data_IF_076905731265
#
_entry.id   IF_076905731265
#
_cell.length_a   1.000
_cell.length_b   1.000
_cell.length_c   1.000
_cell.angle_alpha   90.00
_cell.angle_beta   90.00
_cell.angle_gamma   90.00
#
_symmetry.space_group_name_H-M   'P 1'
#
loop_
_entity.id
_entity.type
_entity.pdbx_description
1 polymer ?
#
# COMPACT_ATOMS: atom_id res chain seq x y z
N UNK A 1 -9.98 -7.45 2.87
CA UNK A 1 -8.97 -6.03 2.61
C UNK A 1 -7.85 -7.17 1.81
N UNK A 2 -7.56 -5.99 0.79
CA UNK A 2 -6.62 -6.35 -0.04
C UNK A 2 -5.01 -4.94 0.17
N UNK A 3 -3.81 -5.43 -0.27
CA UNK A 3 -2.88 -4.90 -0.11
C UNK A 3 -2.44 -4.23 -1.56
N UNK A 4 -2.35 -2.42 -1.58
CA UNK A 4 -2.31 -1.77 -2.57
C UNK A 4 -2.84 -2.37 -3.71
N UNK A 5 -2.58 -2.59 -4.67
CA UNK A 5 -3.39 -3.15 -6.03
C UNK A 5 -4.62 -4.11 -5.73
N UNK A 6 -4.27 -4.75 -4.35
CA UNK A 6 -4.99 -6.06 -4.02
C UNK A 6 -6.55 -5.17 -3.67
N UNK A 7 -6.74 -3.67 -3.19
CA UNK A 7 -8.15 -3.12 -2.46
C UNK A 7 -8.97 -3.04 -3.35
N UNK A 8 -8.11 -2.75 -5.01
CA UNK A 8 -9.57 -3.11 -6.00
C UNK A 8 -9.98 -4.68 -6.14
N UNK A 9 -8.74 -5.92 -5.90
CA UNK A 9 -9.81 -7.14 -6.07
C UNK A 9 -10.96 -7.02 -4.93
N UNK A 10 -10.60 -6.52 -3.74
CA UNK A 10 -11.78 -6.72 -2.46
C UNK A 10 -12.61 -5.82 -3.09
N UNK A 11 -12.91 -4.47 -3.40
CA UNK A 11 -13.76 -3.80 -4.13
C UNK A 11 -14.97 -4.39 -4.72
N UNK A 12 -14.05 -5.13 -6.05
CA UNK A 12 -15.19 -6.26 -6.54
C UNK A 12 -15.64 -7.24 -6.07
N UNK A 13 -14.70 -8.30 -5.21
CA UNK A 13 -15.20 -9.28 -4.34
C UNK A 13 -16.34 -8.80 -3.81
N UNK A 14 -16.18 -7.34 -3.01
CA UNK A 14 -17.56 -7.09 -2.45
C UNK A 14 -18.75 -6.59 -3.47
N UNK A 15 -18.64 -6.49 -4.67
CA UNK A 15 -19.40 -6.12 -5.55
C UNK A 15 -19.51 -4.62 -5.60
N UNK A 16 -18.74 -4.11 -5.51
CA UNK A 16 -18.61 -2.54 -5.75
C UNK A 16 -18.74 -2.36 -7.39
N UNK A 17 -17.84 -3.25 -7.69
CA UNK A 17 -17.44 -2.94 -9.17
C UNK A 17 -17.15 -4.33 -9.58
N UNK A 18 -17.66 -4.27 -11.01
CA UNK A 18 -18.04 -5.35 -11.62
C UNK A 18 -16.48 -5.91 -11.95
N UNK A 19 -16.14 -7.36 -12.69
CA UNK A 19 -14.77 -7.43 -13.17
C UNK A 19 -13.86 -6.81 -13.91
N UNK A 20 -14.82 -6.52 -14.89
CA UNK A 20 -14.40 -5.73 -16.09
C UNK A 20 -14.00 -4.19 -16.15
N UNK A 21 -15.17 -3.73 -14.82
CA UNK A 21 -14.36 -2.35 -14.80
C UNK A 21 -13.32 -2.23 -13.77
N UNK A 22 -13.20 -3.28 -12.72
CA UNK A 22 -12.34 -3.20 -11.87
C UNK A 22 -10.69 -3.07 -12.48
N UNK A 23 -11.06 -4.56 -13.22
CA UNK A 23 -9.51 -4.78 -14.57
C UNK A 23 -9.61 -3.92 -15.30
N UNK A 24 -10.48 -2.97 -15.70
CA UNK A 24 -10.29 -1.63 -16.60
C UNK A 24 -9.66 -0.47 -15.88
N UNK A 25 -9.83 -0.27 -14.48
CA UNK A 25 -9.17 0.56 -13.44
C UNK A 25 -8.18 -0.16 -13.14
N UNK A 26 -7.50 -0.87 -12.65
CA UNK A 26 -6.71 -1.91 -12.83
C UNK A 26 -5.25 -1.81 -13.67
N UNK A 27 -5.77 -1.74 -14.81
CA UNK A 27 -4.89 -1.56 -16.03
C UNK A 27 -4.46 -0.05 -16.04
N UNK A 28 -5.56 0.86 -16.05
CA UNK A 28 -5.17 2.40 -16.16
C UNK A 28 -4.35 2.43 -14.77
N UNK A 29 -4.46 2.51 -13.53
CA UNK A 29 -3.89 2.29 -12.81
C UNK A 29 -2.18 1.74 -13.05
N UNK A 30 -2.32 0.65 -13.66
CA UNK A 30 -0.77 0.29 -13.80
C UNK A 30 -0.35 1.23 -14.52
N UNK A 31 -0.70 1.36 -16.00
CA UNK A 31 0.27 2.34 -17.18
C UNK A 31 0.25 3.61 -16.56
N UNK A 32 -0.46 4.04 -15.53
CA UNK A 32 -0.32 5.57 -15.08
C UNK A 32 0.45 5.75 -14.12
N UNK A 33 0.94 4.90 -13.32
CA UNK A 33 1.88 4.43 -12.46
C UNK A 33 3.42 4.45 -13.09
N UNK A 34 3.50 3.51 -14.15
CA UNK A 34 4.22 3.40 -14.91
C UNK A 34 4.88 4.60 -15.57
N UNK A 35 3.94 5.35 -15.92
CA UNK A 35 4.25 6.42 -16.91
C UNK A 35 4.89 7.80 -15.30
N UNK A 36 4.23 7.35 -14.49
CA UNK A 36 4.86 8.69 -13.64
C UNK A 36 6.03 8.18 -12.73
N UNK A 37 6.47 6.78 -12.96
CA UNK A 37 7.71 6.07 -12.63
C UNK A 37 8.98 6.54 -13.45
N UNK A 38 8.36 7.10 -14.74
CA UNK A 38 9.42 7.08 -15.77
C UNK A 38 9.77 8.90 -16.02
N UNK A 39 8.75 9.31 -14.99
CA UNK A 39 9.04 11.16 -14.89
C UNK A 39 10.68 11.31 -14.34
N UNK A 40 11.36 10.46 -13.50
CA UNK A 40 12.03 10.64 -12.44
C UNK A 40 12.94 9.89 -12.15
N UNK A 41 14.29 9.47 -11.34
CA UNK A 41 14.51 8.56 -11.28
C UNK A 41 13.99 8.03 -9.68
N UNK A 42 13.74 7.21 -8.98
CA UNK A 42 12.81 6.95 -8.51
C UNK A 42 13.47 5.29 -7.38
N UNK A 43 12.78 5.13 -6.19
CA UNK A 43 13.19 3.46 -5.98
C UNK A 43 12.24 3.65 -4.50
N UNK A 44 12.27 2.22 -4.58
CA UNK A 44 11.96 1.54 -3.34
C UNK A 44 12.27 0.70 -2.51
N UNK A 45 12.50 0.82 -0.90
CA UNK A 45 13.47 -0.11 -0.17
C UNK A 45 12.68 -0.55 0.72
N UNK A 46 12.88 -2.14 1.48
CA UNK A 46 12.27 -1.93 2.35
C UNK A 46 13.37 -2.07 3.70
N UNK A 47 13.06 -1.89 4.70
CA UNK A 47 13.58 -1.70 6.12
C UNK A 47 12.61 -2.82 7.12
N UNK A 48 13.60 -2.97 7.88
CA UNK A 48 12.76 -4.33 8.81
C UNK A 48 13.88 -3.76 10.45
N UNK A 49 13.09 -3.82 11.54
CA UNK A 49 14.42 -4.24 12.36
C UNK A 49 14.51 -2.99 13.44
N UNK A 50 14.04 -1.61 12.74
CA UNK A 50 13.53 -0.41 13.26
C UNK A 50 12.63 -0.20 14.21
N UNK A 51 12.52 0.46 14.98
CA UNK A 51 10.46 1.18 14.82
C UNK A 51 10.56 2.52 14.08
N UNK A 52 8.97 2.51 13.74
CA UNK A 52 8.70 3.20 13.17
C UNK A 52 9.05 4.78 12.81
N UNK A 53 9.27 5.21 14.40
CA UNK A 53 9.90 6.98 14.88
C UNK A 53 10.87 6.89 13.91
N UNK A 54 11.99 5.53 14.05
CA UNK A 54 13.61 5.60 13.78
C UNK A 54 13.30 5.57 12.32
N UNK A 55 12.72 5.35 12.08
CA UNK A 55 12.44 5.12 10.26
C UNK A 55 11.80 6.01 9.72
N UNK A 56 11.68 7.01 9.85
CA UNK A 56 10.46 8.18 9.71
C UNK A 56 11.92 9.54 9.94
N UNK A 57 12.55 9.36 11.20
CA UNK A 57 13.66 9.82 10.89
C UNK A 57 14.11 10.30 9.89
N UNK A 58 15.08 8.56 9.59
CA UNK A 58 15.94 8.72 8.53
C UNK A 58 15.57 9.15 7.29
N UNK A 59 13.99 8.60 7.11
CA UNK A 59 13.60 9.23 5.26
C UNK A 59 13.71 10.41 5.69
N UNK A 60 13.74 10.89 6.68
CA UNK A 60 13.85 12.97 6.63
C UNK A 60 15.34 12.93 6.66
N UNK A 61 16.38 12.83 7.77
CA UNK A 61 17.60 12.78 6.93
C UNK A 61 18.19 12.54 5.74
N UNK A 62 17.58 11.51 5.41
CA UNK A 62 18.07 10.94 3.77
C UNK A 62 17.28 12.05 2.39
N UNK A 63 16.25 12.54 3.09
CA UNK A 63 15.51 13.42 2.24
C UNK A 63 16.14 14.61 2.19
N UNK A 64 16.67 15.33 3.50
CA UNK A 64 17.11 16.69 3.49
C UNK A 64 18.73 16.51 2.93
N UNK A 65 19.10 15.08 2.97
CA UNK A 65 21.00 15.23 2.17
C UNK A 65 20.39 14.97 0.70
N UNK A 66 19.30 14.87 -0.22
CA UNK A 66 19.08 14.81 -1.61
C UNK A 66 19.02 16.05 -2.21
N UNK A 67 20.02 16.45 -2.61
CA UNK A 67 20.25 17.99 -3.65
C UNK A 67 19.17 18.60 -4.66
N UNK A 68 18.23 17.51 -4.87
CA UNK A 68 17.68 17.54 -5.22
C UNK A 68 15.97 18.25 -4.87
N UNK A 69 15.26 19.26 -5.45
CA UNK A 69 14.16 20.66 -5.11
C UNK A 69 12.50 19.54 -5.24
N UNK A 70 12.84 18.13 -5.42
CA UNK A 70 11.60 17.44 -5.42
C UNK A 70 12.47 16.19 -4.72
N UNK A 71 13.04 16.00 -3.99
CA UNK A 71 13.95 15.02 -3.16
C UNK A 71 12.82 14.70 -2.21
N UNK A 72 12.27 13.52 -2.27
CA UNK A 72 11.50 12.45 -1.38
C UNK A 72 12.01 11.35 -0.82
N UNK A 73 11.53 10.87 0.44
CA UNK A 73 11.44 9.89 1.01
C UNK A 73 10.57 10.09 2.52
N UNK A 74 9.96 8.77 2.35
CA UNK A 74 9.25 8.60 3.35
C UNK A 74 8.71 6.90 3.29
N UNK A 75 8.53 6.84 4.80
CA UNK A 75 7.33 5.34 4.53
C UNK A 75 6.10 5.38 3.98
N UNK A 76 6.40 3.87 2.83
CA UNK A 76 5.12 4.20 1.60
C UNK A 76 4.53 2.90 2.19
N UNK A 77 5.07 1.72 3.04
CA UNK A 77 4.16 0.60 3.27
C UNK A 77 4.36 0.13 5.10
N UNK A 78 3.40 0.54 5.48
CA UNK A 78 3.67 0.14 7.01
C UNK A 78 3.12 -1.64 6.99
N UNK A 79 4.04 -2.50 7.55
CA UNK A 79 3.83 -3.68 6.86
C UNK A 79 3.45 -4.66 8.17
N UNK A 80 4.80 -4.71 9.15
CA UNK A 80 4.52 -5.48 10.13
C UNK A 80 5.32 -4.52 11.18
N UNK A 81 4.85 -5.09 12.55
CA UNK A 81 5.98 -4.63 13.85
C UNK A 81 7.57 -4.33 13.42
N UNK A 82 7.95 -3.62 12.78
CA UNK A 82 9.43 -2.93 12.68
C UNK A 82 9.64 -3.47 11.54
N UNK A 83 8.09 -3.35 10.44
CA UNK A 83 8.75 -4.02 8.84
C UNK A 83 8.04 -2.54 8.25
N UNK A 84 9.08 -1.83 7.08
CA UNK A 84 8.17 -1.03 6.34
C UNK A 84 8.98 -1.23 4.90
N UNK A 85 8.16 -0.72 3.91
CA UNK A 85 8.83 0.41 2.68
C UNK A 85 8.89 1.13 2.71
N UNK A 86 10.06 2.40 2.52
CA UNK A 86 10.47 3.47 2.04
C UNK A 86 10.34 3.54 0.76
N UNK A 87 10.34 4.89 -0.11
CA UNK A 87 9.73 4.97 -1.31
C UNK A 87 10.12 6.76 -1.19
N UNK A 88 10.70 6.67 -2.60
CA UNK A 88 11.29 8.21 -2.87
C UNK A 88 12.00 8.46 -3.98
N UNK A 89 12.46 9.48 -4.07
CA UNK A 89 14.05 9.66 -5.30
C UNK A 89 15.17 8.59 -4.69
N UNK A 90 15.51 8.36 -5.81
CA UNK A 90 16.61 7.16 -6.17
C UNK A 90 17.71 7.34 -5.38
N UNK A 91 18.36 8.98 -5.40
CA UNK A 91 19.36 9.60 -4.52
C UNK A 91 18.99 9.62 -2.78
N UNK A 92 17.21 9.69 -2.36
CA UNK A 92 17.50 9.68 -1.04
C UNK A 92 16.92 8.22 -0.74
N UNK A 93 16.35 7.36 -1.05
CA UNK A 93 16.48 5.92 -1.12
C UNK A 93 18.11 5.20 -0.95
N UNK A 94 18.61 5.56 -1.52
CA UNK A 94 20.24 5.22 -1.43
C UNK A 94 20.94 5.89 -0.24
N UNK A 95 20.54 6.88 0.24
CA UNK A 95 20.83 7.44 1.31
C UNK A 95 20.68 6.81 2.25
N UNK A 96 19.18 6.75 2.48
CA UNK A 96 18.21 5.91 3.55
C UNK A 96 18.73 4.10 3.76
N UNK A 97 19.36 3.69 2.81
CA UNK A 97 19.55 2.15 2.47
C UNK A 97 20.67 2.11 3.64
N UNK A 98 21.65 3.30 3.52
CA UNK A 98 23.02 4.12 4.14
C UNK A 98 22.90 3.40 5.44
N UNK A 99 21.80 4.89 6.11
CA UNK A 99 21.47 4.94 7.24
C UNK A 99 20.55 4.12 7.95
N UNK A 100 19.87 3.85 7.29
CA UNK A 100 19.27 2.22 8.04
C UNK A 100 20.48 1.32 8.82
N UNK A 101 21.13 0.64 7.84
CA UNK A 101 22.49 -0.06 8.22
C UNK A 101 22.68 0.15 9.47
N UNK A 102 23.60 1.58 9.07
CA UNK A 102 24.36 2.39 10.28
C UNK A 102 23.30 2.25 11.39
N UNK A 103 22.16 3.01 11.33
CA UNK A 103 21.18 2.57 12.89
C UNK A 103 21.39 1.29 13.20
N UNK A 104 21.87 0.09 12.77
CA UNK A 104 21.77 -1.48 12.77
C UNK A 104 20.24 -1.95 12.20
N UNK A 105 19.59 -1.23 11.51
CA UNK A 105 18.39 -2.71 10.92
C UNK A 105 18.98 -3.87 10.64
N UNK A 106 18.02 -4.60 11.07
CA UNK A 106 18.50 -5.97 10.93
C UNK A 106 18.10 -6.17 8.91
N UNK A 107 17.42 -5.30 8.24
CA UNK A 107 17.37 -5.13 6.70
C UNK A 107 17.11 -4.05 6.45
N UNK A 108 17.82 -3.49 5.33
CA UNK A 108 17.40 -2.08 4.78
C UNK A 108 17.97 -2.18 2.89
N UNK A 109 17.59 -2.52 1.97
CA UNK A 109 17.59 -3.25 0.74
C UNK A 109 16.64 -2.10 -0.36
N UNK A 110 17.13 -1.71 -1.59
CA UNK A 110 16.33 -1.44 -2.28
C UNK A 110 15.86 -2.79 -3.09
N UNK A 111 14.40 -2.56 -3.30
CA UNK A 111 13.46 -3.47 -4.04
C UNK A 111 13.65 -3.18 -5.36
N UNK A 112 13.07 -3.76 -6.37
CA UNK A 112 12.65 -4.01 -7.63
C UNK A 112 11.41 -4.16 -7.71
N UNK A 113 11.09 -2.92 -7.84
CA UNK A 113 9.91 -2.22 -8.26
C UNK A 113 10.01 -0.63 -9.58
N UNK A 114 8.89 -0.49 -10.41
CA UNK A 114 9.15 0.25 -11.24
C UNK A 114 9.29 1.83 -10.97
N UNK A 115 9.21 2.14 -9.84
CA UNK A 115 8.65 3.16 -9.28
C UNK A 115 8.75 4.01 -7.75
N UNK A 116 8.56 4.87 -7.29
CA UNK A 116 8.00 5.45 -5.79
C UNK A 116 7.10 5.36 -5.28
N UNK A 117 6.26 3.95 -5.23
CA UNK A 117 4.36 3.98 -5.06
C UNK A 117 4.57 4.43 -3.88
N UNK A 118 3.08 5.08 -3.54
CA UNK A 118 2.58 5.49 -2.50
C UNK A 118 3.38 6.52 -1.82
N UNK A 119 3.65 7.67 -2.69
CA UNK A 119 4.24 8.57 -2.25
C UNK A 119 3.64 9.82 -3.26
N UNK A 120 3.97 11.24 -3.07
CA UNK A 120 3.80 12.38 -3.76
C UNK A 120 4.06 12.00 -5.37
N UNK A 121 5.22 11.45 -5.14
CA UNK A 121 5.91 11.28 -6.87
C UNK A 121 5.07 10.81 -7.79
N UNK A 122 3.79 9.59 -6.99
CA UNK A 122 2.72 9.39 -8.04
C UNK A 122 1.48 10.06 -8.59
N UNK A 123 1.57 11.46 -7.40
CA UNK A 123 0.61 12.49 -8.40
C UNK A 123 0.21 12.53 -9.51
N UNK A 124 1.06 12.25 -10.25
CA UNK A 124 0.33 12.13 -12.00
C UNK A 124 -0.37 10.89 -12.08
N UNK A 125 -0.07 9.85 -11.36
CA UNK A 125 -1.17 8.44 -11.74
C UNK A 125 -2.38 8.64 -10.48
N UNK A 126 -2.51 9.85 -9.57
CA UNK A 126 -3.67 9.27 -8.82
C UNK A 126 -4.56 10.91 -9.91
N UNK A 127 -3.91 11.43 -10.58
CA UNK A 127 -4.90 12.47 -11.39
C UNK A 127 -5.74 11.90 -12.55
N UNK A 128 -4.96 11.10 -13.40
CA UNK A 128 -5.66 9.61 -14.21
C UNK A 128 -6.50 8.75 -13.61
N UNK A 129 -6.04 8.50 -12.90
CA UNK A 129 -6.59 7.31 -11.81
C UNK A 129 -8.19 8.29 -11.39
N UNK A 130 -7.88 9.37 -10.54
CA UNK A 130 -9.01 10.50 -10.17
C UNK A 130 -10.24 10.12 -11.04
N UNK A 131 -9.80 10.97 -12.45
CA UNK A 131 -11.25 10.85 -13.15
C UNK A 131 -11.96 9.34 -13.31
N UNK A 132 -11.43 8.61 -13.80
CA UNK A 132 -11.61 7.41 -14.07
C UNK A 132 -12.28 6.53 -13.27
N UNK A 133 -12.23 6.90 -12.06
CA UNK A 133 -12.91 6.92 -10.80
C UNK A 133 -14.35 7.54 -10.56
N UNK A 134 -14.00 8.58 -10.80
CA UNK A 134 -15.51 9.38 -11.30
C UNK A 134 -16.17 9.08 -12.00
N UNK A 135 -15.51 8.98 -13.46
CA UNK A 135 -16.54 8.24 -13.95
C UNK A 135 -17.35 6.45 -14.22
N UNK A 136 -16.77 5.99 -13.30
CA UNK A 136 -17.58 4.89 -12.37
C UNK A 136 -18.29 5.11 -11.54
N UNK A 137 -18.19 6.12 -10.76
CA UNK A 137 -18.63 6.17 -9.56
C UNK A 137 -20.57 5.79 -9.92
N UNK A 138 -21.08 6.19 -10.93
CA UNK A 138 -22.63 5.89 -11.18
C UNK A 138 -22.75 4.65 -11.42
N UNK A 139 -21.74 3.53 -11.53
CA UNK A 139 -21.76 2.33 -11.27
C UNK A 139 -21.33 1.65 -10.46
N UNK A 140 -21.12 1.92 -9.49
CA UNK A 140 -20.68 1.80 -8.42
C UNK A 140 -22.21 1.16 -6.87
N UNK A 141 -21.72 0.12 -6.46
CA UNK A 141 -22.62 -0.52 -5.92
C UNK A 141 -22.58 -0.51 -4.43
N UNK A 142 -23.56 -0.56 -3.04
CA UNK A 142 -22.90 -0.94 -2.12
C UNK A 142 -22.56 -2.25 -1.62
N UNK A 143 -20.93 -1.75 -0.93
CA UNK A 143 -20.34 -3.37 -0.31
C UNK A 143 -21.69 -4.46 -0.08
N UNK A 144 -21.32 -5.45 -0.25
CA UNK A 144 -22.26 -6.72 0.77
C UNK A 144 -21.29 -7.38 1.15
N UNK A 145 -19.90 -6.85 1.60
CA UNK A 145 -19.68 -7.26 2.91
C UNK A 145 -18.54 -6.13 2.97
N UNK A 146 -17.92 -5.74 4.77
CA UNK A 146 -17.01 -4.69 4.86
C UNK A 146 -15.46 -5.15 4.30
N UNK A 147 -14.88 -3.97 3.80
CA UNK A 147 -13.47 -3.95 3.30
C UNK A 147 -13.04 -2.67 4.11
N UNK A 148 -11.77 -3.00 4.25
CA UNK A 148 -10.81 -2.04 5.23
C UNK A 148 -9.70 -1.53 4.06
N UNK A 149 -9.18 -0.25 4.01
CA UNK A 149 -8.70 0.24 3.15
C UNK A 149 -7.14 0.72 3.29
N UNK A 150 -6.42 0.11 2.96
CA UNK A 150 -4.89 0.56 3.31
C UNK A 150 -4.31 2.21 3.55
N UNK A 151 -5.24 3.30 3.32
CA UNK A 151 -5.21 5.20 3.59
C UNK A 151 -5.27 5.26 4.86
N UNK A 152 -6.12 4.55 5.36
CA UNK A 152 -6.90 4.70 6.96
C UNK A 152 -6.60 3.40 7.77
N UNK A 153 -6.36 2.51 6.96
CA UNK A 153 -6.40 0.97 8.47
C UNK A 153 -7.69 1.07 9.13
N UNK A 154 -9.01 1.36 8.21
CA UNK A 154 -10.23 1.24 9.12
C UNK A 154 -10.98 0.68 8.00
N UNK A 155 -11.98 -0.26 8.78
CA UNK A 155 -13.76 -0.85 7.94
C UNK A 155 -14.63 0.35 7.33
N UNK A 156 -14.88 0.18 6.16
CA UNK A 156 -15.62 0.40 5.91
C UNK A 156 -17.02 -0.58 5.80
N UNK A 157 -18.12 -0.29 6.13
CA UNK A 157 -19.31 -1.03 6.30
C UNK A 157 -19.97 -1.66 5.67
N UNK A 158 -20.50 -2.86 5.35
CA UNK A 158 -21.59 -3.55 4.21
C UNK A 158 -22.56 -2.35 3.80
N UNK A 159 -22.98 -2.21 2.81
CA UNK A 159 -23.96 -1.29 2.20
C UNK A 159 -23.42 0.44 2.81
N UNK A 160 -22.44 0.79 2.85
CA UNK A 160 -21.92 1.90 2.75
C UNK A 160 -22.14 2.51 1.58
N UNK A 161 -22.08 3.95 1.38
CA UNK A 161 -22.38 4.68 0.39
C UNK A 161 -20.87 4.77 -0.73
N UNK A 162 -21.12 3.74 -1.94
CA UNK A 162 -20.08 3.86 -3.07
C UNK A 162 -19.16 5.32 -3.16
N UNK A 163 -19.78 6.33 -2.50
CA UNK A 163 -19.23 7.78 -3.13
C UNK A 163 -17.81 7.69 -1.78
N UNK A 164 -17.72 6.77 -0.55
CA UNK A 164 -17.08 6.96 0.23
C UNK A 164 -15.75 5.84 -0.60
N UNK A 165 -15.88 4.77 -1.69
CA UNK A 165 -14.84 4.12 -2.06
C UNK A 165 -13.89 4.97 -3.03
N UNK A 166 -15.02 5.81 -3.59
CA UNK A 166 -13.88 6.58 -4.95
C UNK A 166 -13.25 7.39 -3.91
N UNK A 167 -13.37 8.29 -3.02
CA UNK A 167 -12.41 9.30 -2.35
C UNK A 167 -11.22 8.22 -1.85
N UNK A 168 -11.18 7.50 -1.12
CA UNK A 168 -10.68 6.08 -0.54
C UNK A 168 -9.77 5.96 -1.42
N UNK A 169 -10.03 5.77 -2.89
CA UNK A 169 -8.97 5.15 -3.46
C UNK A 169 -8.11 5.80 -4.37
N UNK A 170 -9.11 7.20 -5.11
CA UNK A 170 -8.49 8.42 -5.55
C UNK A 170 -7.08 8.72 -4.70
N UNK A 171 -7.25 8.64 -3.12
CA UNK A 171 -6.13 8.89 -2.55
C UNK A 171 -4.65 7.95 -2.22
N UNK A 172 -5.28 6.60 -2.51
CA UNK A 172 -4.63 5.78 -2.12
C UNK A 172 -2.85 5.47 -2.60
N UNK A 173 -2.55 5.96 -3.57
CA UNK A 173 -1.80 5.80 -4.49
C UNK A 173 -0.78 6.91 -4.22
N UNK A 174 -1.05 7.84 -3.68
CA UNK A 174 0.01 9.23 -2.77
C UNK A 174 -0.12 8.91 -1.57
N UNK A 175 -0.54 7.97 -0.93
CA UNK A 175 -1.05 8.26 0.42
C UNK A 175 -0.31 6.43 1.07
N UNK A 176 0.43 6.46 2.73
CA UNK A 176 1.22 5.21 3.35
C UNK A 176 -0.02 4.31 3.22
N UNK A 177 0.33 2.68 2.69
CA UNK A 177 -0.36 1.55 2.79
C UNK A 177 -0.52 1.74 4.64
N UNK A 178 -1.56 1.60 4.86
CA UNK A 178 -1.17 1.10 6.65
C UNK A 178 -2.06 -0.63 6.87
N UNK A 179 -0.87 -1.28 6.05
CA UNK A 179 -1.37 -2.87 6.64
C UNK A 179 -1.59 -3.29 7.62
N UNK A 180 -0.35 -3.26 8.55
CA UNK A 180 -0.42 -3.63 9.99
C UNK A 180 -1.38 -3.21 11.11
N UNK A 181 -1.84 -1.47 10.56
CA UNK A 181 -3.10 -1.23 11.24
C UNK A 181 -4.03 -1.82 10.54
N UNK A 182 -4.00 -2.20 9.10
CA UNK A 182 -5.84 -2.95 9.09
C UNK A 182 -6.14 -4.19 9.26
N UNK A 183 -4.67 -4.86 9.29
CA UNK A 183 -5.12 -6.50 9.79
C UNK A 183 -5.45 -6.43 11.90
N UNK A 184 -4.57 -5.64 12.37
CA UNK A 184 -4.72 -5.36 13.42
C UNK A 184 -6.05 -4.84 14.09
N UNK A 185 -6.69 -4.11 13.12
CA UNK A 185 -8.74 -3.59 12.92
C UNK A 185 -9.26 -4.95 12.78
N UNK A 186 -8.95 -5.78 11.65
CA UNK A 186 -9.70 -6.92 11.53
C UNK A 186 -9.81 -7.89 12.76
N UNK A 187 -8.64 -8.50 13.32
CA UNK A 187 -8.42 -8.73 14.25
C UNK A 187 -9.31 -8.17 15.47
N UNK A 188 -9.08 -6.73 15.76
CA UNK A 188 -10.08 -6.08 16.87
C UNK A 188 -11.58 -6.73 16.64
N UNK A 189 -12.42 -6.67 15.48
CA UNK A 189 -13.52 -6.55 14.91
C UNK A 189 -14.25 -7.76 15.08
N UNK A 190 -13.02 -8.46 15.51
CA UNK A 190 -13.69 -9.75 15.58
C UNK A 190 -13.00 -10.97 14.27
N UNK A 191 -12.40 -10.59 13.89
CA UNK A 191 -11.70 -11.64 12.24
C UNK A 191 -10.95 -12.60 12.77
N UNK A 192 -11.27 -13.58 12.45
CA UNK A 192 -10.48 -14.86 13.38
C UNK A 192 -9.81 -15.75 12.52
N UNK A 193 -10.56 -15.90 11.09
CA UNK A 193 -9.82 -16.78 9.90
C UNK A 193 -9.63 -15.67 9.05
N UNK A 194 -8.30 -16.25 8.34
CA UNK A 194 -8.04 -15.23 7.25
C UNK A 194 -7.52 -16.05 6.05
N UNK A 195 -8.03 -16.18 5.05
CA UNK A 195 -7.86 -16.72 3.59
C UNK A 195 -6.80 -15.72 2.84
N UNK A 196 -5.80 -16.05 2.40
CA UNK A 196 -4.71 -15.25 1.27
C UNK A 196 -5.21 -16.04 -0.11
N UNK A 197 -5.90 -15.05 -0.94
CA UNK A 197 -6.18 -15.77 -2.42
C UNK A 197 -5.30 -14.80 -2.83
N UNK A 198 -3.93 -15.73 -4.03
CA UNK A 198 -3.19 -15.05 -4.75
C UNK A 198 -2.12 -15.87 -5.01
N UNK A 199 -1.06 -15.75 -6.03
CA UNK A 199 0.09 -16.48 -6.57
C UNK A 199 1.11 -16.47 -5.22
N UNK A 200 1.08 -16.18 -4.30
CA UNK A 200 2.09 -15.87 -3.38
C UNK A 200 1.24 -16.29 -1.91
N UNK A 201 2.64 -16.32 -0.90
CA UNK A 201 2.33 -16.23 0.33
C UNK A 201 2.64 -15.24 1.03
N UNK A 202 3.08 -14.17 0.62
CA UNK A 202 3.31 -13.08 1.41
C UNK A 202 2.71 -12.19 2.42
N UNK A 203 1.29 -12.07 2.24
CA UNK A 203 0.53 -11.52 2.99
C UNK A 203 0.01 -12.81 4.35
N UNK A 204 0.02 -14.12 4.08
CA UNK A 204 0.14 -14.71 5.55
C UNK A 204 1.70 -15.15 6.24
N UNK A 205 2.73 -14.43 5.77
CA UNK A 205 4.13 -14.65 6.01
C UNK A 205 3.95 -12.76 6.80
N UNK A 206 3.34 -11.77 6.62
CA UNK A 206 2.91 -10.44 7.19
C UNK A 206 2.28 -10.86 8.55
N UNK A 207 1.28 -11.64 8.39
CA UNK A 207 0.52 -12.06 9.21
C UNK A 207 1.10 -12.59 10.22
N UNK A 208 2.35 -13.34 10.31
CA UNK A 208 2.88 -14.21 11.14
C UNK A 208 3.67 -13.30 11.91
N UNK A 209 4.22 -12.11 11.66
CA UNK A 209 4.81 -11.26 12.19
C UNK A 209 4.04 -10.18 12.98
N UNK A 210 2.29 -9.85 12.69
CA UNK A 210 1.68 -8.90 12.90
C UNK A 210 1.21 -9.61 14.01
N UNK A 211 0.35 -11.03 14.14
CA UNK A 211 0.17 -12.19 14.81
C UNK A 211 -0.09 -13.49 15.08
N UNK A 212 0.67 -14.27 15.71
CA UNK A 212 0.98 -15.66 15.81
C UNK A 212 -0.47 -16.12 15.49
N UNK A 213 -1.47 -15.70 16.09
CA UNK A 213 -2.47 -16.63 16.74
C UNK A 213 -3.41 -16.82 15.05
N UNK A 214 -3.47 -15.49 14.79
CA UNK A 214 -4.08 -14.99 13.29
C UNK A 214 -3.34 -16.22 12.33
N UNK A 215 -1.80 -15.98 12.16
CA UNK A 215 -0.99 -16.94 11.52
C UNK A 215 -1.98 -18.51 11.39
N UNK A 216 -1.82 -18.73 12.66
CA UNK A 216 -2.27 -20.49 13.11
C UNK A 216 -4.08 -20.26 11.67
N UNK A 217 -4.64 -19.36 11.78
CA UNK A 217 -5.69 -19.19 11.06
C UNK A 217 -5.64 -18.43 9.86
N UNK A 218 -4.42 -18.41 9.35
CA UNK A 218 -4.86 -18.13 8.13
C UNK A 218 -4.38 -19.33 7.14
N UNK A 219 -5.18 -19.08 6.11
CA UNK A 219 -4.99 -20.49 4.74
C UNK A 219 -4.33 -19.58 4.05
N UNK A 220 -3.26 -20.49 3.06
CA UNK A 220 -3.21 -19.70 1.48
C UNK A 220 -3.77 -20.55 0.51
N UNK A 221 -4.38 -19.70 -0.60
CA UNK A 221 -5.61 -20.37 -1.85
C UNK A 221 -4.00 -19.71 -2.53
N UNK A 222 -3.28 -20.95 -2.98
CA UNK A 222 -1.92 -20.72 -4.11
C UNK A 222 -3.34 -20.65 -5.42
N UNK A 223 -3.23 -19.74 -6.45
CA UNK A 223 -3.72 -19.55 -7.80
C UNK A 223 -3.18 -19.37 -8.90
#
# INVERSE_FOLDING_TARGET
AGLSLGEYTAVVVAGVLSFEDGLRLVKLRGEAMQKAAEMSDQAMCSVAGLDRAKVDKLCEEARNADPSPDAECRVANFLFPSGFTCAGTRTAVDKLCKLATAAKALQARVIKTSGAFHTRLMSPAQDELSRALDEAADKMNPPRCAIYFNLTGKRVKAGADPATFVELMKMQLTSEVLWEPTIKAMIMDGVKDFIEIGPLKQLKSMIKRIDPDAFKRTENVTV
#
